data_IF_899225079323
#
_entry.id   IF_899225079323
#
_cell.length_a   1.000
_cell.length_b   1.000
_cell.length_c   1.000
_cell.angle_alpha   90.00
_cell.angle_beta   90.00
_cell.angle_gamma   90.00
#
_symmetry.space_group_name_H-M   'P 1'
#
loop_
_entity.id
_entity.type
_entity.pdbx_description
1 polymer ?
#
# COMPACT_ATOMS: atom_id res chain seq x y z
N UNK A 1 9.88 -10.55 -2.86
CA UNK A 1 11.33 -9.48 -2.54
C UNK A 1 11.82 -8.70 -1.88
N UNK A 2 10.35 -7.46 -2.02
CA UNK A 2 10.62 -6.64 -0.51
C UNK A 2 10.98 -7.43 0.76
N UNK A 3 10.10 -8.39 1.86
CA UNK A 3 10.43 -8.85 2.66
C UNK A 3 11.82 -9.38 2.75
N UNK A 4 12.29 -9.97 1.74
CA UNK A 4 13.14 -10.80 1.34
C UNK A 4 14.46 -9.71 1.94
N UNK A 5 14.61 -8.42 1.43
CA UNK A 5 15.88 -7.82 1.08
C UNK A 5 15.98 -6.87 2.57
N UNK A 6 14.82 -6.63 3.19
CA UNK A 6 14.59 -5.71 4.53
C UNK A 6 15.42 -6.37 5.64
N UNK A 7 16.29 -5.73 6.15
CA UNK A 7 16.32 -5.98 7.84
C UNK A 7 15.48 -6.06 8.09
N UNK A 8 15.20 -7.17 9.68
CA UNK A 8 14.26 -6.98 10.81
C UNK A 8 14.29 -5.48 11.28
N UNK A 9 12.93 -5.25 11.47
CA UNK A 9 12.47 -3.90 12.34
C UNK A 9 12.38 -3.19 11.33
N UNK A 10 12.72 -3.45 9.49
CA UNK A 10 13.00 -2.42 8.54
C UNK A 10 11.55 -2.14 8.03
N UNK A 11 11.37 -1.10 7.10
CA UNK A 11 9.90 -0.49 6.67
C UNK A 11 10.11 -0.35 5.57
N UNK A 12 8.72 -1.00 4.75
CA UNK A 12 8.28 -0.96 3.50
C UNK A 12 7.30 0.15 2.84
N UNK A 13 7.62 1.09 2.34
CA UNK A 13 6.42 1.57 1.33
C UNK A 13 5.35 1.17 0.24
N UNK A 14 4.22 1.22 0.16
CA UNK A 14 3.62 1.09 -1.03
C UNK A 14 2.82 2.21 -1.41
N UNK A 15 2.88 2.79 -2.75
CA UNK A 15 2.19 4.07 -3.36
C UNK A 15 0.93 3.42 -4.33
N UNK A 16 -0.01 3.37 -4.18
CA UNK A 16 -1.02 3.15 -5.29
C UNK A 16 -2.23 4.21 -5.79
N UNK A 17 -2.92 4.19 -7.24
CA UNK A 17 -3.79 4.83 -7.26
C UNK A 17 -5.02 5.23 -6.68
N UNK A 18 -5.32 5.94 -6.08
CA UNK A 18 -6.71 6.20 -5.49
C UNK A 18 -7.92 5.42 -6.10
N UNK A 19 -8.45 4.65 -5.85
CA UNK A 19 -9.74 3.26 -5.71
C UNK A 19 -11.12 4.67 -6.54
N UNK A 20 -10.82 5.56 -7.25
CA UNK A 20 -12.20 6.69 -7.56
C UNK A 20 -12.22 6.65 -9.00
N UNK A 21 -13.43 7.03 -9.35
CA UNK A 21 -13.78 7.29 -10.71
C UNK A 21 -13.67 8.95 -11.13
N UNK A 22 -13.38 9.58 -9.35
CA UNK A 22 -13.17 10.74 -9.29
C UNK A 22 -11.78 11.46 -9.59
N UNK A 23 -10.70 10.30 -10.01
CA UNK A 23 -9.46 10.24 -10.09
C UNK A 23 -9.35 9.69 -11.18
N UNK A 24 -9.98 10.70 -12.85
CA UNK A 24 -9.67 9.71 -13.99
C UNK A 24 -8.63 9.58 -14.54
N UNK A 25 -7.03 9.73 -13.54
CA UNK A 25 -5.77 9.87 -14.72
C UNK A 25 -5.46 8.15 -14.02
N UNK A 26 -4.78 7.37 -14.80
CA UNK A 26 -3.94 6.24 -14.44
C UNK A 26 -4.55 5.02 -15.21
N UNK A 27 -4.42 3.81 -14.65
CA UNK A 27 -4.85 2.69 -15.16
C UNK A 27 -6.42 2.63 -14.73
N UNK A 28 -7.06 1.61 -15.32
CA UNK A 28 -8.22 1.57 -15.35
C UNK A 28 -8.66 0.98 -14.05
N UNK A 29 -10.41 1.16 -13.09
CA UNK A 29 -10.47 1.09 -11.63
C UNK A 29 -10.27 -0.12 -11.66
N UNK A 30 -10.81 -0.89 -12.64
CA UNK A 30 -10.72 -2.35 -12.12
C UNK A 30 -9.59 -3.04 -11.64
N UNK A 31 -8.50 -2.81 -11.56
CA UNK A 31 -7.10 -2.78 -11.46
C UNK A 31 -6.63 -2.45 -10.20
N UNK A 32 -7.31 -0.85 -9.48
CA UNK A 32 -6.89 -0.27 -8.64
C UNK A 32 -7.36 -0.99 -7.37
N UNK A 33 -6.11 -1.64 -6.58
CA UNK A 33 -6.20 -2.41 -5.50
C UNK A 33 -7.18 -1.13 -4.06
N UNK A 34 -7.89 -1.29 -3.83
CA UNK A 34 -8.93 -1.20 -2.56
C UNK A 34 -7.76 -1.03 -1.49
N UNK A 35 -7.41 -0.21 -0.94
CA UNK A 35 -6.50 0.31 0.42
C UNK A 35 -6.61 -1.23 1.23
N UNK A 36 -7.88 -1.57 1.69
CA UNK A 36 -8.12 -2.96 2.36
C UNK A 36 -7.68 -4.10 1.87
N UNK A 37 -7.38 -3.89 0.67
CA UNK A 37 -7.01 -5.37 -0.14
C UNK A 37 -5.14 -5.12 -0.13
N UNK A 38 -4.52 -4.13 0.05
CA UNK A 38 -3.56 -3.69 -0.04
C UNK A 38 -2.93 -4.12 1.65
N UNK A 39 -3.70 -3.74 2.52
CA UNK A 39 -3.14 -3.98 3.83
C UNK A 39 -3.36 -5.69 3.90
N UNK A 40 -4.16 -6.36 3.44
CA UNK A 40 -4.30 -7.62 3.16
C UNK A 40 -2.96 -8.37 2.63
N UNK A 41 -2.89 -7.55 1.53
CA UNK A 41 -1.39 -8.53 0.45
C UNK A 41 -0.57 -8.29 1.55
N UNK A 42 -0.27 -7.27 1.92
CA UNK A 42 0.99 -6.73 3.42
C UNK A 42 1.13 -7.86 3.69
N UNK A 43 -0.24 -8.40 5.11
CA UNK A 43 -0.28 -9.24 5.85
C UNK A 43 -0.01 -10.59 4.89
N UNK A 44 -0.11 -10.84 4.48
CA UNK A 44 0.00 -11.93 3.51
C UNK A 44 1.40 -11.94 3.04
N UNK A 45 1.68 -11.27 2.89
CA UNK A 45 3.56 -11.24 2.43
C UNK A 45 4.59 -11.22 3.50
N UNK A 46 4.09 -11.25 4.59
CA UNK A 46 4.36 -11.84 6.24
C UNK A 46 5.00 -9.79 6.65
N UNK A 47 4.54 -9.00 6.08
CA UNK A 47 4.44 -7.63 6.66
C UNK A 47 3.54 -7.61 7.67
N UNK A 48 4.05 -6.23 8.71
CA UNK A 48 3.06 -5.70 9.80
C UNK A 48 3.00 -4.50 9.12
N UNK A 49 1.47 -4.05 8.87
CA UNK A 49 0.98 -2.82 8.58
C UNK A 49 1.48 -1.75 10.28
N UNK A 50 2.03 -0.59 9.89
CA UNK A 50 1.90 0.29 10.72
C UNK A 50 0.43 0.66 11.59
N UNK A 51 0.48 1.30 12.70
CA UNK A 51 -1.17 1.69 13.25
C UNK A 51 -0.90 3.08 12.50
N UNK A 52 -2.41 2.96 12.08
CA UNK A 52 -2.90 4.27 10.91
C UNK A 52 -1.92 4.23 9.46
N UNK A 53 -1.85 3.02 9.00
CA UNK A 53 -0.37 3.06 7.87
C UNK A 53 -1.01 3.41 6.99
N UNK A 54 -2.63 3.73 6.42
CA UNK A 54 -2.93 4.50 5.68
C UNK A 54 -2.84 6.08 5.14
N UNK A 55 -2.14 6.72 4.40
CA UNK A 55 -1.70 8.26 4.30
C UNK A 55 -2.35 8.42 3.27
N UNK A 56 -2.91 9.15 3.24
CA UNK A 56 -3.29 10.27 2.24
C UNK A 56 -2.31 11.00 1.34
N UNK A 57 -2.04 10.70 -0.11
CA UNK A 57 -1.37 11.22 -1.07
C UNK A 57 -2.00 12.18 -2.19
N UNK A 58 -2.82 12.81 -1.74
CA UNK A 58 -3.24 13.67 -3.02
C UNK A 58 -2.54 14.30 -4.18
N UNK A 59 -2.72 14.92 -5.66
CA UNK A 59 -4.75 14.27 -5.55
C UNK A 59 -4.96 13.01 -6.08
N UNK A 60 -3.74 12.13 -6.49
CA UNK A 60 -4.41 10.30 -7.02
C UNK A 60 -4.09 9.39 -6.36
N UNK A 61 -3.21 9.15 -5.18
CA UNK A 61 -2.50 8.22 -4.58
C UNK A 61 -3.01 8.23 -2.85
N UNK A 62 -2.85 6.56 -2.55
CA UNK A 62 -2.38 6.93 -0.96
C UNK A 62 -1.34 6.10 -1.07
N UNK A 63 -0.87 6.20 0.22
CA UNK A 63 0.38 5.01 0.52
C UNK A 63 0.07 4.58 1.70
N UNK A 64 0.80 3.18 1.94
CA UNK A 64 0.83 2.15 3.29
C UNK A 64 2.27 2.48 3.32
N UNK A 65 2.36 2.14 4.68
CA UNK A 65 3.57 1.42 5.71
C UNK A 65 3.43 0.73 6.63
N UNK A 66 4.31 -0.35 6.23
CA UNK A 66 4.12 -1.88 7.13
C UNK A 66 6.00 -1.81 7.18
N UNK A 67 6.18 -2.81 8.09
CA UNK A 67 7.54 -3.32 8.81
C UNK A 67 7.80 -4.73 8.47
N UNK A 68 9.11 -5.12 8.70
CA UNK A 68 9.37 -6.46 8.68
C UNK A 68 9.37 -6.93 10.42
N UNK A 69 9.00 -7.67 10.65
CA UNK A 69 8.73 -8.59 11.72
C UNK A 69 10.48 -8.51 12.43
#
# INVERSE_FOLDING_TARGET
EALRILRPRGTAGAIHWIHSAATPRGPALEIRPKPEALLELLRASGFQPAPASLIELPPWHFGVLASKS
#
